data_IF_331046322102
#
_entry.id   IF_331046322102
#
_cell.length_a   1.000
_cell.length_b   1.000
_cell.length_c   1.000
_cell.angle_alpha   90.00
_cell.angle_beta   90.00
_cell.angle_gamma   90.00
#
_symmetry.space_group_name_H-M   'P 1'
#
loop_
_entity.id
_entity.type
_entity.pdbx_description
1 polymer ?
#
# COMPACT_ATOMS: atom_id res chain seq x y z
N UNK A 1 -16.80 -11.86 -4.80
CA UNK A 1 -15.91 -12.86 -5.46
C UNK A 1 -15.17 -11.98 -6.84
N UNK A 2 -15.50 -11.62 -7.73
CA UNK A 2 -15.31 -10.65 -8.72
C UNK A 2 -14.85 -9.36 -8.73
N UNK A 3 -15.60 -8.64 -7.54
CA UNK A 3 -15.09 -7.37 -6.81
C UNK A 3 -13.70 -7.65 -6.45
N UNK A 4 -13.58 -8.49 -5.77
CA UNK A 4 -12.19 -8.47 -4.75
C UNK A 4 -11.09 -8.86 -5.68
N UNK A 5 -11.17 -9.74 -6.80
CA UNK A 5 -10.45 -10.39 -7.72
C UNK A 5 -9.98 -9.02 -8.86
N UNK A 6 -10.76 -8.37 -9.02
CA UNK A 6 -10.88 -6.97 -9.66
C UNK A 6 -9.94 -6.36 -9.17
N UNK A 7 -10.17 -5.79 -7.75
CA UNK A 7 -9.37 -5.22 -6.82
C UNK A 7 -7.85 -5.27 -6.58
N UNK A 8 -7.58 -6.85 -6.38
CA UNK A 8 -6.44 -7.44 -6.63
C UNK A 8 -5.71 -6.98 -8.00
N UNK A 9 -5.92 -7.56 -8.90
CA UNK A 9 -5.73 -7.13 -10.33
C UNK A 9 -5.55 -5.18 -10.60
N UNK A 10 -5.83 -5.03 -10.08
CA UNK A 10 -5.88 -3.44 -10.12
C UNK A 10 -4.79 -2.57 -9.01
N UNK A 11 -4.26 -3.13 -7.74
CA UNK A 11 -3.75 -3.44 -6.93
C UNK A 11 -2.12 -4.03 -7.06
N UNK A 12 -2.23 -5.16 -8.00
CA UNK A 12 -0.65 -5.68 -8.79
C UNK A 12 -0.33 -5.17 -9.68
N UNK A 13 -1.69 -4.58 -10.89
CA UNK A 13 -0.70 -3.51 -11.45
C UNK A 13 0.09 -2.17 -10.74
N UNK A 14 -0.95 -1.62 -9.73
CA UNK A 14 -0.18 -0.30 -9.36
C UNK A 14 1.07 -0.94 -8.62
N UNK A 15 1.19 -2.15 -7.66
CA UNK A 15 2.59 -2.49 -7.36
C UNK A 15 3.45 -2.71 -8.31
N UNK A 16 2.81 -3.30 -9.58
CA UNK A 16 4.02 -3.15 -10.78
C UNK A 16 4.65 -2.11 -11.25
N UNK A 17 3.46 -0.89 -11.19
CA UNK A 17 3.73 0.24 -11.63
C UNK A 17 4.48 1.45 -11.28
N UNK A 18 4.32 1.24 -9.48
CA UNK A 18 5.18 1.78 -8.79
C UNK A 18 6.17 0.95 -8.62
N UNK A 19 6.50 -0.10 -9.11
CA UNK A 19 8.20 -0.65 -9.18
C UNK A 19 8.80 -0.37 -10.22
N UNK A 20 8.22 -0.35 -11.33
CA UNK A 20 8.43 -0.50 -12.80
C UNK A 20 9.16 1.41 -13.06
N UNK A 21 7.86 2.38 -12.86
CA UNK A 21 7.79 3.49 -12.80
C UNK A 21 8.13 4.92 -11.46
N UNK A 22 8.09 4.44 -10.72
CA UNK A 22 7.65 5.45 -9.23
C UNK A 22 7.09 6.28 -9.53
N UNK A 23 6.36 6.43 -10.10
CA UNK A 23 4.83 7.52 -10.56
C UNK A 23 3.88 6.81 -10.30
N UNK A 24 3.02 6.52 -9.00
CA UNK A 24 1.74 6.38 -9.35
C UNK A 24 1.03 7.21 -9.94
N UNK A 25 0.57 6.44 -11.24
CA UNK A 25 -0.14 7.23 -12.41
C UNK A 25 -1.40 7.49 -11.52
N UNK A 26 -1.90 9.05 -11.12
CA UNK A 26 -3.28 9.37 -10.62
C UNK A 26 -4.28 8.62 -11.16
N UNK A 27 -4.64 8.37 -12.45
CA UNK A 27 -5.49 7.29 -12.92
C UNK A 27 -5.72 6.18 -12.52
N UNK A 28 -4.70 5.52 -10.92
CA UNK A 28 -4.81 3.89 -10.58
C UNK A 28 -6.04 4.29 -9.91
N UNK A 29 -5.79 5.44 -8.46
CA UNK A 29 -6.69 5.17 -7.54
C UNK A 29 -8.33 5.44 -7.89
N UNK A 30 -8.21 6.19 -8.99
CA UNK A 30 -9.95 6.75 -9.50
C UNK A 30 -10.30 5.13 -9.89
N UNK A 31 -9.57 3.92 -10.72
CA UNK A 31 -10.15 2.79 -11.13
C UNK A 31 -10.13 2.00 -9.56
N UNK A 32 -9.37 2.23 -8.58
CA UNK A 32 -10.16 1.40 -7.55
C UNK A 32 -10.99 1.85 -7.05
N UNK A 33 -11.31 3.30 -6.61
CA UNK A 33 -12.62 3.79 -6.62
C UNK A 33 -13.68 3.29 -7.26
N UNK A 34 -13.57 3.35 -8.54
CA UNK A 34 -14.76 2.66 -9.53
C UNK A 34 -14.64 1.63 -9.59
N UNK A 35 -13.54 0.55 -9.31
CA UNK A 35 -14.14 -0.63 -8.87
C UNK A 35 -14.67 -0.81 -7.40
N UNK A 36 -14.62 -0.16 -6.70
CA UNK A 36 -15.20 0.10 -4.95
C UNK A 36 -16.85 0.15 -5.33
N UNK A 37 -16.97 1.20 -6.58
CA UNK A 37 -18.59 1.80 -6.68
C UNK A 37 -19.42 1.32 -7.50
N UNK A 38 -18.53 -0.36 -7.62
CA UNK A 38 -19.62 -1.49 -8.48
C UNK A 38 -20.33 -2.01 -7.35
N UNK A 39 -21.91 -2.49 -7.84
CA UNK A 39 -22.72 -2.46 -6.79
C UNK A 39 -23.41 -3.47 -6.08
N UNK A 40 -22.31 -4.64 -5.87
CA UNK A 40 -22.35 -5.88 -5.24
C UNK A 40 -22.33 -5.65 -4.13
N UNK A 41 -21.48 -5.02 -3.09
CA UNK A 41 -21.54 -5.02 -1.50
C UNK A 41 -21.28 -3.29 -1.23
N UNK A 42 -21.90 -3.26 0.60
CA UNK A 42 -21.61 -2.21 0.57
C UNK A 42 -20.17 -2.33 0.80
N UNK A 43 -20.26 -0.54 0.57
CA UNK A 43 -19.24 0.38 0.76
C UNK A 43 -19.22 0.67 2.48
N UNK A 44 -17.79 0.36 2.51
CA UNK A 44 -17.06 0.79 3.88
C UNK A 44 -16.84 2.29 3.77
N UNK A 45 -17.31 3.25 3.74
CA UNK A 45 -17.20 4.84 4.41
C UNK A 45 -15.97 4.95 5.27
N UNK A 46 -16.50 4.08 6.21
CA UNK A 46 -15.22 3.95 7.59
C UNK A 46 -13.93 3.56 7.28
N UNK A 47 -13.69 2.62 6.26
CA UNK A 47 -12.23 2.27 5.77
C UNK A 47 -11.34 3.18 5.41
N UNK A 48 -11.79 4.44 4.68
CA UNK A 48 -11.28 6.23 4.52
C UNK A 48 -10.80 6.81 5.63
N UNK A 49 -11.09 6.60 6.75
CA UNK A 49 -10.21 6.70 7.87
C UNK A 49 -9.26 5.85 7.73
N UNK A 50 -8.48 4.72 7.53
CA UNK A 50 -7.72 4.19 7.59
C UNK A 50 -6.18 5.24 6.78
N UNK A 51 -6.83 5.99 5.79
CA UNK A 51 -5.77 6.75 4.68
C UNK A 51 -5.23 7.83 5.96
N UNK A 52 -6.31 8.10 7.16
CA UNK A 52 -5.75 9.32 7.80
C UNK A 52 -4.76 9.48 8.45
N UNK A 53 -3.97 8.35 8.96
CA UNK A 53 -3.07 8.62 9.52
C UNK A 53 -1.66 8.27 8.84
N UNK A 54 -1.85 7.57 7.36
CA UNK A 54 -0.47 8.40 6.15
C UNK A 54 -0.65 9.47 6.08
N UNK A 55 -1.99 10.53 5.91
CA UNK A 55 -2.15 11.52 5.29
C UNK A 55 -1.42 12.64 6.42
N UNK A 56 -1.68 12.42 7.42
CA UNK A 56 -0.68 13.01 8.90
C UNK A 56 0.14 12.75 8.83
N UNK A 57 0.66 11.40 8.55
CA UNK A 57 2.30 11.56 8.54
C UNK A 57 2.96 11.57 7.09
N UNK A 58 2.32 12.44 6.09
CA UNK A 58 2.36 12.79 4.54
C UNK A 58 2.95 14.07 5.48
N UNK A 59 2.17 14.83 6.03
CA UNK A 59 2.15 16.07 5.95
C UNK A 59 3.21 16.53 7.30
N UNK A 60 3.57 15.87 8.08
CA UNK A 60 3.94 16.42 9.73
C UNK A 60 5.80 15.76 9.18
N UNK A 61 6.35 14.08 8.44
CA UNK A 61 7.37 13.69 7.90
C UNK A 61 7.44 14.20 7.15
N UNK A 62 7.03 14.26 5.91
CA UNK A 62 7.11 14.60 4.67
C UNK A 62 7.40 12.35 4.02
N UNK A 63 7.62 12.25 3.02
CA UNK A 63 8.34 11.12 2.31
C UNK A 63 6.95 10.01 1.99
N UNK A 64 5.75 10.18 2.43
CA UNK A 64 5.17 9.26 1.86
C UNK A 64 4.13 9.68 1.19
N UNK A 65 3.81 9.01 -0.26
CA UNK A 65 3.33 9.42 -1.72
C UNK A 65 1.82 9.78 -1.40
N UNK A 66 1.26 10.59 -1.90
CA UNK A 66 -0.37 10.98 -2.23
C UNK A 66 -0.59 9.93 -3.06
N UNK A 67 -0.50 9.11 -3.67
CA UNK A 67 -0.88 8.07 -4.17
C UNK A 67 -0.98 6.72 -3.27
N UNK A 68 -0.03 6.64 -2.23
CA UNK A 68 -0.43 5.75 -1.16
C UNK A 68 -1.26 6.12 0.11
N UNK A 69 -1.25 7.18 0.39
CA UNK A 69 -2.85 7.90 0.77
C UNK A 69 -4.10 7.35 0.43
N UNK A 70 -4.19 7.62 -1.12
CA UNK A 70 -5.41 7.26 -2.13
C UNK A 70 -6.00 6.01 -2.06
N UNK A 71 -4.32 5.77 -2.23
CA UNK A 71 -4.51 3.41 -2.69
C UNK A 71 -5.17 2.84 -1.36
N UNK A 72 -4.37 3.30 -0.33
CA UNK A 72 -4.55 2.86 0.73
C UNK A 72 -6.28 3.33 1.58
N UNK A 73 -6.75 4.45 1.03
CA UNK A 73 -8.07 4.90 1.17
C UNK A 73 -9.00 3.93 0.53
N UNK A 74 -8.85 3.79 -0.69
CA UNK A 74 -9.74 3.16 -1.31
C UNK A 74 -9.47 1.54 -0.95
N UNK A 75 -8.72 0.88 -0.72
CA UNK A 75 -8.71 -0.12 0.25
C UNK A 75 -9.54 -0.42 1.21
N UNK A 76 -9.86 0.62 1.85
CA UNK A 76 -10.79 1.05 2.86
C UNK A 76 -12.20 0.72 2.37
N UNK A 77 -12.38 1.30 1.60
CA UNK A 77 -13.50 1.41 0.72
C UNK A 77 -14.15 0.04 0.37
N UNK A 78 -13.46 -0.91 0.50
CA UNK A 78 -13.70 -2.47 -0.05
C UNK A 78 -13.56 -3.24 1.26
N UNK A 79 -12.60 -2.89 2.01
CA UNK A 79 -12.44 -3.92 3.05
C UNK A 79 -12.94 -4.08 4.38
N UNK A 80 -13.26 -2.40 4.52
CA UNK A 80 -13.83 -1.67 6.08
C UNK A 80 -12.60 -1.45 6.45
N UNK A 81 -12.93 -0.95 7.77
CA UNK A 81 -11.61 -0.07 8.61
C UNK A 81 -10.61 -1.14 9.30
N UNK A 82 -11.32 -2.24 10.32
CA UNK A 82 -10.49 -2.99 10.44
C UNK A 82 -9.54 -4.07 9.56
N UNK A 83 -10.44 -4.35 8.44
CA UNK A 83 -9.36 -5.12 7.77
C UNK A 83 -8.32 -4.47 6.73
N UNK A 84 -8.29 -3.04 6.92
CA UNK A 84 -7.76 -2.07 5.79
C UNK A 84 -6.17 -2.08 6.80
N UNK A 85 -6.88 -1.74 8.20
CA UNK A 85 -6.19 -1.22 9.28
C UNK A 85 -4.96 -2.75 9.56
N UNK A 86 -5.23 -3.29 9.47
CA UNK A 86 -4.61 -4.56 9.78
C UNK A 86 -3.63 -4.58 8.74
N UNK A 87 -4.02 -4.81 7.38
CA UNK A 87 -3.22 -5.12 6.19
C UNK A 87 -2.36 -3.90 5.97
N UNK A 88 -2.43 -2.97 6.15
CA UNK A 88 -1.54 -1.61 5.95
C UNK A 88 -0.69 -1.89 7.38
N UNK A 89 -0.95 -1.96 8.67
CA UNK A 89 0.25 -2.71 9.83
C UNK A 89 1.19 -3.73 9.02
N UNK A 90 0.18 -4.60 8.56
CA UNK A 90 1.36 -6.23 8.19
C UNK A 90 2.11 -5.33 7.18
N UNK A 91 1.81 -4.49 5.96
CA UNK A 91 2.38 -4.02 5.09
C UNK A 91 3.80 -2.80 5.41
N UNK A 92 3.71 -2.01 6.40
CA UNK A 92 4.10 -1.47 6.99
C UNK A 92 5.52 -2.00 7.93
N UNK A 93 4.78 -3.45 8.88
CA UNK A 93 5.93 -4.10 9.25
C UNK A 93 7.16 -4.95 8.19
N UNK A 94 6.45 -5.74 7.39
CA UNK A 94 7.04 -5.83 5.90
C UNK A 94 8.28 -5.27 5.75
N UNK A 95 7.50 -3.71 5.07
CA UNK A 95 8.03 -2.51 4.76
C UNK A 95 9.98 -2.03 6.17
N UNK A 96 9.52 -2.17 7.14
CA UNK A 96 10.25 -2.22 8.11
C UNK A 96 11.53 -2.95 8.07
N UNK A 97 11.01 -4.37 8.32
CA UNK A 97 11.77 -5.53 8.10
C UNK A 97 12.59 -5.64 6.92
N UNK A 98 11.95 -5.40 5.88
CA UNK A 98 12.73 -5.42 4.51
C UNK A 98 13.83 -4.32 4.46
N UNK A 99 13.83 -3.32 5.13
CA UNK A 99 14.84 -2.11 5.41
C UNK A 99 15.94 -2.33 6.34
N UNK A 100 15.41 -3.29 7.42
CA UNK A 100 16.15 -3.60 8.44
C UNK A 100 17.11 -4.82 8.15
N UNK A 101 16.64 -5.98 6.79
CA UNK A 101 17.39 -6.85 6.34
C UNK A 101 18.33 -6.26 5.52
N UNK A 102 17.75 -5.53 4.52
CA UNK A 102 18.75 -4.59 3.36
C UNK A 102 19.84 -3.91 4.33
N UNK A 103 19.63 -3.00 5.57
CA UNK A 103 20.73 -2.41 6.23
C UNK A 103 21.61 -3.23 7.27
N UNK A 104 21.34 -4.42 7.49
CA UNK A 104 22.16 -5.46 8.14
C UNK A 104 22.99 -5.85 6.77
N UNK A 105 22.73 -6.63 5.62
CA UNK A 105 23.23 -6.96 4.59
C UNK A 105 24.25 -5.84 4.13
N UNK A 106 23.87 -4.82 4.35
CA UNK A 106 24.98 -3.69 3.76
C UNK A 106 25.88 -3.73 4.79
N UNK A 107 25.74 -3.71 6.03
CA UNK A 107 26.58 -3.60 7.07
C UNK A 107 27.32 -4.95 7.01
N UNK A 108 26.74 -5.36 7.00
CA UNK A 108 27.88 -7.14 6.95
C UNK A 108 28.63 -7.23 5.73
N UNK A 109 27.96 -7.05 4.97
CA UNK A 109 29.07 -6.92 3.24
C UNK A 109 29.82 -5.82 3.13
N UNK A 110 30.15 -4.48 3.99
CA UNK A 110 31.55 -3.77 4.02
C UNK A 110 31.35 -3.09 2.45
N UNK A 111 30.60 -2.70 2.30
CA UNK A 111 30.71 -2.09 0.84
C UNK A 111 30.33 -0.71 0.60
N UNK A 112 31.83 -0.38 0.62
CA UNK A 112 32.00 0.88 0.14
C UNK A 112 31.44 0.85 -1.43
N UNK A 113 29.73 0.97 -1.54
CA UNK A 113 29.87 1.61 -3.15
C UNK A 113 28.24 2.53 -2.63
N UNK A 114 28.46 4.06 -2.65
CA UNK A 114 27.78 4.97 -3.11
C UNK A 114 26.48 4.70 -2.56
N UNK A 115 25.85 5.65 -1.96
CA UNK A 115 25.03 6.30 -1.77
C UNK A 115 23.68 6.38 -3.01
N UNK A 116 23.25 5.23 -3.19
CA UNK A 116 21.85 4.73 -3.82
C UNK A 116 21.25 6.04 -3.32
N UNK A 117 20.92 7.49 -3.54
CA UNK A 117 19.77 8.36 -3.41
C UNK A 117 18.75 7.28 -2.36
N UNK A 118 18.38 7.90 -1.32
CA UNK A 118 17.22 7.78 -0.22
C UNK A 118 15.97 7.87 -1.27
N UNK A 119 15.91 6.06 -1.86
CA UNK A 119 14.70 6.16 -2.64
C UNK A 119 13.78 5.57 -1.98
N UNK A 120 12.69 6.24 -2.19
CA UNK A 120 11.29 6.46 -1.13
C UNK A 120 10.91 4.74 -1.50
N UNK A 121 11.08 3.65 -0.37
CA UNK A 121 10.30 2.72 -1.07
C UNK A 121 8.99 2.23 -2.23
N UNK A 122 8.71 1.70 -2.99
CA UNK A 122 7.28 1.68 -3.61
C UNK A 122 6.83 0.72 -2.38
N UNK A 123 5.54 1.67 -1.58
CA UNK A 123 4.86 0.85 -0.59
C UNK A 123 3.38 -0.06 -1.32
N UNK A 124 3.19 0.63 -2.44
CA UNK A 124 2.23 -0.25 -3.17
C UNK A 124 2.19 -1.97 -3.27
N UNK A 125 3.43 -2.32 -3.44
CA UNK A 125 3.72 -3.99 -3.27
C UNK A 125 3.60 -4.65 -2.02
N UNK A 126 4.31 -3.72 -1.01
CA UNK A 126 3.82 -4.40 0.41
C UNK A 126 2.79 -4.16 1.04
N UNK A 127 2.15 -3.57 0.42
CA UNK A 127 0.27 -2.73 0.64
C UNK A 127 -0.49 -3.79 0.48
N UNK A 128 -0.44 -4.76 -1.38
CA UNK A 128 -0.77 -5.50 -1.25
C UNK A 128 -0.66 -6.77 -1.15
N UNK A 129 0.61 -7.14 -0.43
CA UNK A 129 1.10 -8.47 0.79
C UNK A 129 0.54 -8.48 1.80
N UNK A 130 0.26 -7.03 2.55
CA UNK A 130 -0.22 -6.76 3.74
C UNK A 130 -2.37 -7.15 3.38
N UNK A 131 -2.43 -6.61 2.47
CA UNK A 131 -4.04 -6.68 2.39
C UNK A 131 -4.32 -8.24 1.84
N UNK A 132 -3.55 -9.21 1.06
CA UNK A 132 -3.20 -10.56 0.99
C UNK A 132 -4.00 -11.13 2.46
N UNK A 133 -3.02 -10.85 3.18
CA UNK A 133 -2.37 -11.72 4.40
C UNK A 133 -3.60 -11.31 5.68
N UNK A 134 -4.29 -10.65 5.14
CA UNK A 134 -5.53 -9.53 6.27
C UNK A 134 -6.76 -10.55 5.66
N UNK A 135 -7.05 -10.60 4.56
CA UNK A 135 -7.92 -11.36 4.10
C UNK A 135 -7.67 -12.57 4.61
N UNK A 136 -6.99 -13.41 4.41
CA UNK A 136 -6.61 -14.73 5.22
C UNK A 136 -6.76 -14.98 6.09
N UNK A 137 -6.58 -13.90 7.60
CA UNK A 137 -6.69 -13.86 8.85
C UNK A 137 -7.92 -13.00 8.90
N UNK A 138 -9.18 -12.44 8.41
CA UNK A 138 -10.45 -12.56 8.69
C UNK A 138 -11.57 -13.28 7.74
N UNK A 139 -11.09 -14.01 7.05
CA UNK A 139 -11.50 -15.19 6.76
C UNK A 139 -12.67 -16.07 7.18
#
# INVERSE_FOLDING_TARGET
MIRLALFFLVLFLAAVSDIRKRIIPDWMPFLIAGVSLIPSEPVYLTGLLVALPLLVAGITVGGIGGGDIKLTGACGLVFGFERTLAGLLMALSLLLLFHVVRQCIRKIRKLNCIAEKEQAYPLAPFLLVGMVISVFMFL
#
